data_IF_694286230318
#
_entry.id   IF_694286230318
#
_cell.length_a   1.000
_cell.length_b   1.000
_cell.length_c   1.000
_cell.angle_alpha   90.00
_cell.angle_beta   90.00
_cell.angle_gamma   90.00
#
_symmetry.space_group_name_H-M   'P 1'
#
loop_
_entity.id
_entity.type
_entity.pdbx_description
1 polymer ?
2 non-polymer ?
3 non-polymer ?
4 non-polymer ?
5 water ?
#
# COMPACT_ATOMS: atom_id res chain seq x y z
N UNK A 1 -12.15 -0.68 -29.57
CA UNK A 1 -12.04 0.11 -28.32
C UNK A 1 -10.59 0.30 -27.90
N UNK A 2 -10.31 1.30 -27.08
CA UNK A 2 -8.93 1.53 -26.69
C UNK A 2 -8.39 0.50 -25.73
N UNK A 3 -7.08 0.34 -25.77
CA UNK A 3 -6.44 -0.38 -24.70
C UNK A 3 -6.25 0.64 -23.58
N UNK A 4 -7.34 0.95 -22.87
CA UNK A 4 -7.31 2.10 -21.96
C UNK A 4 -6.36 1.93 -20.82
N UNK A 5 -6.28 0.72 -20.29
CA UNK A 5 -5.48 0.48 -19.12
C UNK A 5 -5.87 1.43 -17.98
N UNK A 6 -7.17 1.73 -17.86
CA UNK A 6 -7.68 2.52 -16.74
C UNK A 6 -8.88 1.79 -16.18
N UNK A 7 -8.94 1.68 -14.87
CA UNK A 7 -9.99 0.87 -14.20
C UNK A 7 -10.70 1.67 -13.17
N UNK A 8 -11.99 1.40 -13.04
CA UNK A 8 -12.80 1.94 -11.92
C UNK A 8 -13.15 0.79 -11.00
N UNK A 9 -13.66 1.06 -9.80
CA UNK A 9 -13.79 -0.03 -8.81
C UNK A 9 -15.20 -0.11 -8.23
N UNK A 10 -15.64 -1.36 -8.09
CA UNK A 10 -16.92 -1.74 -7.48
C UNK A 10 -16.64 -2.27 -6.07
N UNK A 11 -17.40 -1.80 -5.10
CA UNK A 11 -17.30 -2.33 -3.73
C UNK A 11 -18.11 -3.63 -3.68
N UNK A 12 -17.40 -4.70 -3.34
CA UNK A 12 -18.01 -6.03 -3.15
C UNK A 12 -18.48 -6.28 -1.73
N UNK A 13 -17.68 -5.81 -0.78
CA UNK A 13 -17.98 -5.95 0.67
C UNK A 13 -17.31 -4.79 1.41
N UNK A 14 -17.90 -4.42 2.55
CA UNK A 14 -17.34 -3.44 3.45
C UNK A 14 -17.11 -4.15 4.80
N UNK A 15 -15.99 -3.81 5.44
CA UNK A 15 -15.63 -4.35 6.74
C UNK A 15 -15.20 -3.19 7.64
N UNK A 16 -15.38 -3.34 8.96
CA UNK A 16 -14.94 -2.25 9.83
C UNK A 16 -13.43 -2.11 9.83
N UNK A 17 -12.96 -0.88 9.93
CA UNK A 17 -11.54 -0.63 10.13
C UNK A 17 -11.41 0.38 11.24
N UNK A 18 -10.39 0.22 12.09
CA UNK A 18 -10.15 1.14 13.19
C UNK A 18 -10.00 2.57 12.67
N UNK A 19 -10.92 3.48 13.03
CA UNK A 19 -10.86 4.84 12.50
C UNK A 19 -9.74 5.68 13.11
N UNK A 20 -9.04 5.13 14.11
CA UNK A 20 -7.87 5.81 14.64
C UNK A 20 -6.58 5.24 14.07
N UNK A 21 -6.69 4.29 13.13
CA UNK A 21 -5.49 3.69 12.54
C UNK A 21 -5.03 4.51 11.36
N UNK A 22 -3.83 5.08 11.45
CA UNK A 22 -3.24 5.93 10.38
C UNK A 22 -2.47 5.02 9.46
N UNK A 23 -3.21 4.35 8.57
CA UNK A 23 -2.68 3.21 7.81
C UNK A 23 -1.51 3.57 6.92
N UNK A 24 -0.39 2.88 7.09
CA UNK A 24 0.75 3.05 6.19
C UNK A 24 1.24 1.75 5.58
N UNK A 25 0.73 0.61 6.08
CA UNK A 25 1.14 -0.68 5.51
C UNK A 25 -0.01 -1.65 5.70
N UNK A 26 -0.26 -2.49 4.71
CA UNK A 26 -1.39 -3.43 4.77
C UNK A 26 -1.02 -4.69 4.02
N UNK A 27 -1.27 -5.83 4.68
CA UNK A 27 -0.84 -7.17 4.23
C UNK A 27 -2.01 -8.11 4.44
N UNK A 28 -2.23 -9.03 3.50
CA UNK A 28 -3.17 -10.15 3.75
C UNK A 28 -2.32 -11.39 3.95
N UNK A 29 -2.55 -12.09 5.05
CA UNK A 29 -1.78 -13.29 5.38
C UNK A 29 -2.53 -14.52 4.90
N UNK A 30 -3.51 -14.98 5.69
CA UNK A 30 -4.33 -16.16 5.36
C UNK A 30 -5.51 -16.14 6.28
N UNK A 31 -6.55 -16.93 5.97
CA UNK A 31 -7.66 -17.09 6.89
C UNK A 31 -8.22 -15.80 7.41
N UNK A 32 -8.49 -14.86 6.51
CA UNK A 32 -9.09 -13.59 6.92
C UNK A 32 -8.25 -12.89 8.00
N UNK A 33 -6.93 -13.05 7.92
CA UNK A 33 -6.03 -12.37 8.87
C UNK A 33 -5.18 -11.37 8.09
N UNK A 34 -5.23 -10.11 8.53
CA UNK A 34 -4.49 -9.01 7.92
C UNK A 34 -3.38 -8.64 8.87
N UNK A 35 -2.34 -8.02 8.32
CA UNK A 35 -1.35 -7.29 9.14
C UNK A 35 -1.34 -5.85 8.67
N UNK A 36 -1.15 -4.96 9.63
CA UNK A 36 -1.22 -3.52 9.33
C UNK A 36 -0.15 -2.78 10.08
N UNK A 37 0.41 -1.77 9.43
CA UNK A 37 1.37 -0.83 10.04
C UNK A 37 0.71 0.53 10.06
N UNK A 38 0.78 1.19 11.22
CA UNK A 38 0.18 2.52 11.37
C UNK A 38 1.26 3.52 11.72
N UNK A 39 1.00 4.77 11.33
CA UNK A 39 1.89 5.87 11.63
C UNK A 39 1.39 6.76 12.74
N UNK A 40 1.95 7.98 12.77
CA UNK A 40 1.75 9.02 13.81
C UNK A 40 2.66 8.77 14.99
N UNK A 41 3.33 9.83 15.43
CA UNK A 41 4.23 9.69 16.55
C UNK A 41 3.44 9.39 17.81
N UNK A 42 3.80 8.29 18.47
CA UNK A 42 3.11 7.89 19.69
C UNK A 42 1.97 6.94 19.40
N UNK A 43 1.70 6.71 18.10
CA UNK A 43 0.60 5.83 17.69
C UNK A 43 1.05 4.80 16.68
N UNK A 44 2.34 4.76 16.37
CA UNK A 44 2.81 3.85 15.31
C UNK A 44 2.82 2.42 15.84
N UNK A 45 2.49 1.45 14.99
CA UNK A 45 2.28 0.08 15.47
C UNK A 45 2.36 -0.87 14.29
N UNK A 46 2.50 -2.16 14.63
CA UNK A 46 2.25 -3.26 13.68
C UNK A 46 1.19 -4.11 14.38
N UNK A 47 0.18 -4.53 13.62
CA UNK A 47 -0.98 -5.18 14.17
C UNK A 47 -1.35 -6.40 13.36
N UNK A 48 -1.91 -7.39 14.07
CA UNK A 48 -2.61 -8.50 13.43
C UNK A 48 -4.09 -8.16 13.58
N UNK A 49 -4.83 -8.19 12.47
CA UNK A 49 -6.22 -7.74 12.48
C UNK A 49 -7.12 -8.78 11.83
N UNK A 50 -8.29 -9.02 12.43
CA UNK A 50 -9.30 -9.91 11.85
C UNK A 50 -10.05 -9.16 10.76
N UNK A 51 -10.06 -9.72 9.55
CA UNK A 51 -10.72 -9.06 8.42
C UNK A 51 -12.18 -8.70 8.69
N UNK A 52 -12.94 -9.66 9.19
CA UNK A 52 -14.39 -9.52 9.21
C UNK A 52 -14.89 -8.40 10.12
N UNK A 53 -14.14 -8.20 11.21
CA UNK A 53 -14.54 -7.33 12.31
C UNK A 53 -13.66 -6.08 12.43
N UNK A 54 -12.49 -6.09 11.79
CA UNK A 54 -11.45 -5.09 12.02
C UNK A 54 -10.87 -5.11 13.43
N UNK A 55 -11.12 -6.16 14.20
CA UNK A 55 -10.61 -6.26 15.57
C UNK A 55 -9.11 -6.47 15.57
N UNK A 56 -8.40 -5.69 16.39
CA UNK A 56 -6.96 -5.85 16.56
C UNK A 56 -6.70 -7.02 17.50
N UNK A 57 -6.16 -8.10 16.93
CA UNK A 57 -5.92 -9.33 17.70
C UNK A 57 -4.59 -9.34 18.45
N UNK A 58 -3.60 -8.65 17.91
CA UNK A 58 -2.26 -8.53 18.52
C UNK A 58 -1.71 -7.19 18.04
N UNK A 59 -0.99 -6.48 18.89
CA UNK A 59 -0.37 -5.22 18.51
C UNK A 59 1.04 -5.09 19.10
N UNK A 60 1.94 -4.55 18.30
CA UNK A 60 3.25 -4.15 18.75
C UNK A 60 3.32 -2.63 18.60
N UNK A 61 3.39 -1.91 19.71
CA UNK A 61 3.52 -0.47 19.68
C UNK A 61 4.99 -0.09 19.49
N UNK A 62 5.24 0.85 18.59
CA UNK A 62 6.62 1.30 18.35
C UNK A 62 6.99 2.36 19.34
N UNK A 63 8.30 2.60 19.49
CA UNK A 63 8.79 3.71 20.28
C UNK A 63 8.16 5.00 19.75
N UNK A 64 7.87 5.95 20.63
CA UNK A 64 7.25 7.21 20.24
C UNK A 64 8.03 8.04 19.23
N UNK A 65 9.32 7.72 19.05
CA UNK A 65 10.13 8.51 18.12
C UNK A 65 9.95 8.14 16.65
N UNK A 66 9.29 7.01 16.36
CA UNK A 66 9.14 6.53 14.98
C UNK A 66 7.79 6.85 14.40
N UNK A 67 7.77 7.03 13.08
CA UNK A 67 6.53 7.17 12.32
C UNK A 67 6.45 5.94 11.42
N UNK A 68 5.61 4.99 11.78
CA UNK A 68 5.57 3.69 11.09
C UNK A 68 5.13 3.90 9.64
N UNK A 69 5.72 3.11 8.73
CA UNK A 69 5.37 3.23 7.30
C UNK A 69 4.99 1.85 6.72
N UNK A 70 5.45 1.55 5.50
CA UNK A 70 5.03 0.35 4.80
C UNK A 70 5.37 -0.95 5.49
N UNK A 71 4.69 -2.02 5.05
CA UNK A 71 4.79 -3.33 5.72
C UNK A 71 4.54 -4.39 4.66
N UNK A 72 5.34 -5.46 4.71
CA UNK A 72 5.09 -6.65 3.90
C UNK A 72 5.44 -7.91 4.64
N UNK A 73 4.96 -9.04 4.14
CA UNK A 73 5.20 -10.32 4.80
C UNK A 73 5.94 -11.22 3.83
N UNK A 74 7.11 -11.68 4.24
CA UNK A 74 7.94 -12.57 3.39
C UNK A 74 8.48 -13.67 4.29
N UNK A 75 8.07 -14.91 4.00
CA UNK A 75 8.55 -16.11 4.74
C UNK A 75 8.43 -15.94 6.27
N UNK A 76 7.22 -15.56 6.67
CA UNK A 76 6.84 -15.55 8.09
C UNK A 76 7.44 -14.36 8.84
N UNK A 77 8.13 -13.47 8.15
CA UNK A 77 8.64 -12.23 8.74
C UNK A 77 7.96 -11.02 8.17
N UNK A 78 7.57 -10.07 9.05
CA UNK A 78 6.99 -8.82 8.63
C UNK A 78 8.11 -7.82 8.60
N UNK A 79 8.26 -7.16 7.46
CA UNK A 79 9.29 -6.13 7.29
C UNK A 79 8.56 -4.79 7.24
N UNK A 80 9.13 -3.82 7.95
CA UNK A 80 8.50 -2.51 8.07
C UNK A 80 9.53 -1.43 7.90
N UNK A 81 9.15 -0.34 7.20
CA UNK A 81 10.03 0.85 7.10
C UNK A 81 9.39 1.99 7.92
N UNK A 82 10.15 3.08 8.05
CA UNK A 82 9.71 4.21 8.87
C UNK A 82 10.07 5.53 8.16
N UNK A 83 9.33 6.58 8.49
CA UNK A 83 9.47 7.85 7.75
C UNK A 83 10.81 8.49 8.07
N UNK A 84 11.49 8.93 7.00
CA UNK A 84 12.70 9.77 7.03
C UNK A 84 13.98 9.04 7.35
N UNK A 85 13.92 7.73 7.58
CA UNK A 85 15.08 6.99 8.05
C UNK A 85 15.42 5.84 7.13
N UNK A 86 16.66 5.34 7.22
CA UNK A 86 17.00 4.17 6.45
C UNK A 86 16.90 2.86 7.23
N UNK A 87 16.51 2.93 8.50
CA UNK A 87 16.33 1.72 9.31
C UNK A 87 14.97 1.11 9.02
N UNK A 88 14.92 -0.21 9.11
CA UNK A 88 13.64 -0.93 9.06
C UNK A 88 13.62 -1.99 10.16
N UNK A 89 12.42 -2.50 10.44
CA UNK A 89 12.24 -3.47 11.52
C UNK A 89 11.66 -4.76 10.97
N UNK A 90 12.08 -5.87 11.57
CA UNK A 90 11.56 -7.18 11.19
C UNK A 90 10.89 -7.79 12.40
N UNK A 91 9.67 -8.27 12.19
CA UNK A 91 8.88 -8.93 13.25
C UNK A 91 8.57 -10.35 12.85
N UNK A 92 8.57 -11.26 13.83
CA UNK A 92 8.17 -12.62 13.53
C UNK A 92 6.64 -12.62 13.52
N UNK A 93 6.00 -13.08 12.44
CA UNK A 93 4.54 -13.01 12.42
C UNK A 93 3.88 -13.93 13.44
N UNK A 94 4.61 -14.92 13.97
CA UNK A 94 4.00 -15.88 14.89
C UNK A 94 3.70 -15.19 16.22
N UNK A 95 4.52 -14.19 16.53
CA UNK A 95 4.53 -13.58 17.87
C UNK A 95 4.30 -12.10 17.86
N UNK A 96 4.50 -11.47 16.69
CA UNK A 96 4.51 -10.03 16.54
C UNK A 96 5.62 -9.36 17.35
N UNK A 97 6.69 -10.09 17.63
CA UNK A 97 7.82 -9.50 18.33
C UNK A 97 8.93 -9.09 17.36
N UNK A 98 9.68 -8.06 17.73
CA UNK A 98 10.75 -7.52 16.89
C UNK A 98 11.98 -8.39 17.08
N UNK A 99 12.37 -9.07 16.01
CA UNK A 99 13.48 -10.02 16.07
C UNK A 99 14.78 -9.49 15.45
N UNK A 100 14.66 -8.50 14.60
CA UNK A 100 15.80 -8.06 13.81
C UNK A 100 15.51 -6.68 13.26
N UNK A 101 16.55 -5.89 12.99
CA UNK A 101 16.42 -4.63 12.22
C UNK A 101 17.31 -4.65 11.01
N UNK A 102 17.05 -3.77 10.06
CA UNK A 102 17.90 -3.68 8.88
C UNK A 102 18.05 -2.23 8.43
N UNK A 103 18.96 -1.98 7.48
CA UNK A 103 19.04 -0.66 6.81
C UNK A 103 19.04 -0.81 5.30
N UNK A 104 18.26 0.04 4.64
CA UNK A 104 18.13 0.00 3.19
C UNK A 104 18.67 1.29 2.62
N UNK A 105 18.73 1.37 1.29
CA UNK A 105 19.44 2.44 0.56
C UNK A 105 18.44 3.36 -0.19
N UNK A 106 17.17 3.37 0.24
CA UNK A 106 16.20 4.30 -0.38
C UNK A 106 16.44 5.71 0.17
N UNK A 107 15.60 6.67 -0.22
CA UNK A 107 15.84 8.05 0.20
C UNK A 107 14.86 8.43 1.31
N UNK A 108 14.05 7.44 1.70
CA UNK A 108 12.96 7.57 2.70
C UNK A 108 12.41 6.14 2.85
N UNK A 109 11.39 5.96 3.67
CA UNK A 109 10.76 4.63 3.80
C UNK A 109 9.25 4.83 3.74
N UNK A 110 8.65 4.52 2.59
CA UNK A 110 7.20 4.68 2.47
C UNK A 110 6.47 3.33 2.33
N UNK A 111 6.76 2.57 1.29
CA UNK A 111 6.00 1.33 1.04
C UNK A 111 6.90 0.12 0.86
N UNK A 112 6.35 -1.07 1.15
CA UNK A 112 7.02 -2.34 0.91
C UNK A 112 6.05 -3.34 0.31
N UNK A 113 6.59 -4.23 -0.55
CA UNK A 113 5.87 -5.41 -1.03
C UNK A 113 6.86 -6.51 -1.29
N UNK A 114 6.37 -7.67 -1.76
CA UNK A 114 7.29 -8.78 -2.05
C UNK A 114 6.65 -9.67 -3.10
N UNK A 115 7.51 -10.25 -3.96
CA UNK A 115 7.10 -11.34 -4.84
C UNK A 115 7.33 -12.71 -4.25
N UNK A 116 7.62 -12.77 -2.93
CA UNK A 116 7.92 -14.05 -2.27
C UNK A 116 9.38 -14.41 -2.33
N UNK A 117 10.19 -13.57 -2.96
CA UNK A 117 11.64 -13.83 -3.05
C UNK A 117 12.44 -12.62 -2.63
N UNK A 118 12.08 -11.44 -3.15
CA UNK A 118 12.79 -10.21 -2.80
C UNK A 118 11.79 -9.18 -2.28
N UNK A 119 12.31 -8.06 -1.81
CA UNK A 119 11.47 -6.97 -1.33
C UNK A 119 11.39 -5.89 -2.40
N UNK A 120 10.21 -5.27 -2.55
CA UNK A 120 10.06 -4.03 -3.32
C UNK A 120 9.84 -2.90 -2.34
N UNK A 121 10.42 -1.74 -2.65
CA UNK A 121 10.27 -0.59 -1.77
C UNK A 121 9.91 0.66 -2.53
N UNK A 122 9.20 1.56 -1.85
CA UNK A 122 8.98 2.91 -2.36
C UNK A 122 9.33 3.90 -1.26
N UNK A 123 9.59 5.13 -1.67
CA UNK A 123 10.06 6.15 -0.73
C UNK A 123 9.49 7.53 -1.06
N UNK A 124 8.41 7.52 -1.85
CA UNK A 124 7.78 8.80 -2.22
C UNK A 124 8.37 9.46 -3.43
N UNK A 125 9.50 8.93 -3.92
CA UNK A 125 10.03 9.38 -5.22
C UNK A 125 9.33 8.57 -6.31
N UNK A 126 9.82 8.71 -7.55
CA UNK A 126 9.31 7.90 -8.64
C UNK A 126 10.07 6.58 -8.83
N UNK A 127 10.94 6.23 -7.87
CA UNK A 127 11.70 4.98 -7.98
C UNK A 127 11.01 3.85 -7.25
N UNK A 128 10.81 2.74 -7.96
CA UNK A 128 10.39 1.48 -7.32
C UNK A 128 11.67 0.65 -7.16
N UNK A 129 12.01 0.33 -5.92
CA UNK A 129 13.30 -0.34 -5.63
C UNK A 129 13.12 -1.83 -5.46
N UNK A 130 14.10 -2.59 -5.96
CA UNK A 130 14.21 -4.02 -5.61
C UNK A 130 15.30 -4.16 -4.57
N UNK A 131 14.97 -4.77 -3.45
CA UNK A 131 15.87 -4.85 -2.31
C UNK A 131 16.13 -6.33 -1.94
N UNK A 132 17.40 -6.71 -1.83
CA UNK A 132 17.77 -8.05 -1.44
C UNK A 132 17.47 -8.25 0.04
N UNK A 133 16.67 -9.27 0.40
CA UNK A 133 16.37 -9.49 1.82
C UNK A 133 17.47 -10.12 2.67
N UNK A 134 18.60 -10.50 2.07
CA UNK A 134 19.70 -11.01 2.88
C UNK A 134 20.66 -9.87 3.19
N UNK A 135 21.06 -9.16 2.13
CA UNK A 135 22.12 -8.16 2.26
C UNK A 135 21.51 -6.79 2.45
N UNK A 136 20.24 -6.64 2.08
CA UNK A 136 19.55 -5.33 2.05
C UNK A 136 20.16 -4.30 1.09
N UNK A 137 20.96 -4.78 0.16
CA UNK A 137 21.49 -3.98 -0.93
C UNK A 137 20.42 -3.87 -2.00
N UNK A 138 20.50 -2.82 -2.82
CA UNK A 138 19.63 -2.67 -3.97
C UNK A 138 20.04 -3.62 -5.06
N UNK A 139 19.02 -4.27 -5.62
CA UNK A 139 19.19 -5.15 -6.76
C UNK A 139 18.99 -4.32 -8.02
N UNK A 140 17.93 -3.50 -8.02
CA UNK A 140 17.72 -2.58 -9.12
C UNK A 140 16.77 -1.45 -8.75
N UNK A 141 16.80 -0.41 -9.57
CA UNK A 141 15.93 0.78 -9.38
C UNK A 141 15.13 0.96 -10.65
N UNK A 142 13.81 0.95 -10.54
CA UNK A 142 12.94 1.23 -11.68
C UNK A 142 12.45 2.66 -11.60
N UNK A 143 12.67 3.45 -12.64
CA UNK A 143 12.12 4.80 -12.67
C UNK A 143 10.76 4.79 -13.33
N UNK A 144 9.72 4.96 -12.53
CA UNK A 144 8.34 4.83 -13.00
C UNK A 144 7.86 6.12 -13.65
N UNK A 145 7.46 6.00 -14.90
CA UNK A 145 7.01 7.16 -15.70
C UNK A 145 5.67 6.89 -16.36
N UNK A 146 4.94 7.95 -16.63
CA UNK A 146 3.67 7.88 -17.33
C UNK A 146 3.63 9.04 -18.30
N UNK A 147 3.52 8.74 -19.60
CA UNK A 147 3.52 9.81 -20.61
C UNK A 147 4.70 10.76 -20.44
N UNK A 148 5.84 10.18 -20.07
CA UNK A 148 7.09 10.94 -19.93
C UNK A 148 7.26 11.67 -18.59
N UNK A 149 6.23 11.66 -17.75
CA UNK A 149 6.28 12.30 -16.44
C UNK A 149 6.71 11.29 -15.38
N UNK A 150 7.54 11.72 -14.44
CA UNK A 150 7.86 10.87 -13.31
C UNK A 150 6.63 10.70 -12.45
N UNK A 151 6.39 9.45 -12.05
CA UNK A 151 5.26 9.14 -11.16
C UNK A 151 5.77 9.17 -9.72
N UNK A 152 5.82 10.39 -9.15
CA UNK A 152 6.31 10.51 -7.77
C UNK A 152 5.21 10.14 -6.76
N UNK A 153 5.59 10.13 -5.48
CA UNK A 153 4.60 9.86 -4.42
C UNK A 153 4.13 8.39 -4.37
N UNK A 154 4.91 7.49 -4.95
CA UNK A 154 4.66 6.03 -4.77
C UNK A 154 4.64 5.71 -3.29
N UNK A 155 3.56 5.07 -2.84
CA UNK A 155 3.39 4.93 -1.40
C UNK A 155 3.12 3.46 -1.02
N UNK A 156 1.98 3.14 -0.39
CA UNK A 156 1.80 1.73 0.06
C UNK A 156 1.79 0.81 -1.16
N UNK A 157 2.45 -0.34 -1.05
CA UNK A 157 2.63 -1.23 -2.19
C UNK A 157 1.94 -2.55 -1.95
N UNK A 158 1.65 -3.23 -3.07
CA UNK A 158 1.22 -4.64 -2.98
C UNK A 158 1.58 -5.34 -4.26
N UNK A 159 2.20 -6.51 -4.15
CA UNK A 159 2.53 -7.31 -5.33
C UNK A 159 1.33 -8.20 -5.67
N UNK A 160 0.89 -8.10 -6.93
CA UNK A 160 -0.28 -8.86 -7.40
C UNK A 160 0.03 -9.37 -8.81
N UNK A 161 0.21 -10.67 -8.92
CA UNK A 161 0.36 -11.32 -10.24
C UNK A 161 1.38 -10.66 -11.16
N UNK A 162 2.60 -10.43 -10.68
CA UNK A 162 3.64 -9.90 -11.53
C UNK A 162 3.69 -8.39 -11.62
N UNK A 163 2.80 -7.74 -10.89
CA UNK A 163 2.74 -6.28 -10.85
C UNK A 163 2.93 -5.81 -9.45
N UNK A 164 3.42 -4.58 -9.30
CA UNK A 164 3.39 -3.95 -8.00
C UNK A 164 2.39 -2.80 -8.12
N UNK A 165 1.37 -2.81 -7.28
CA UNK A 165 0.39 -1.72 -7.26
C UNK A 165 0.82 -0.78 -6.18
N UNK A 166 0.70 0.53 -6.44
CA UNK A 166 1.16 1.54 -5.49
C UNK A 166 0.06 2.60 -5.31
N UNK A 167 -0.37 2.85 -4.07
CA UNK A 167 -1.09 4.10 -3.83
C UNK A 167 -0.19 5.27 -4.21
N UNK A 168 -0.81 6.34 -4.71
CA UNK A 168 -0.07 7.59 -4.93
C UNK A 168 -0.57 8.56 -3.88
N UNK A 169 0.33 8.97 -2.99
CA UNK A 169 -0.08 9.77 -1.85
C UNK A 169 -0.80 11.06 -2.28
N UNK A 170 -1.90 11.32 -1.57
CA UNK A 170 -2.77 12.50 -1.75
C UNK A 170 -3.62 12.40 -2.98
N UNK A 171 -3.72 11.19 -3.55
CA UNK A 171 -4.64 10.98 -4.65
C UNK A 171 -5.56 9.82 -4.32
N UNK A 172 -6.60 9.64 -5.15
CA UNK A 172 -7.44 8.46 -5.09
C UNK A 172 -7.09 7.47 -6.19
N UNK A 173 -5.81 7.49 -6.61
CA UNK A 173 -5.33 6.62 -7.69
C UNK A 173 -4.38 5.57 -7.18
N UNK A 174 -4.39 4.43 -7.88
CA UNK A 174 -3.39 3.37 -7.64
C UNK A 174 -2.71 3.08 -8.99
N UNK A 175 -1.39 3.11 -9.00
CA UNK A 175 -0.62 2.77 -10.21
C UNK A 175 -0.36 1.30 -10.27
N UNK A 176 -0.56 0.67 -11.44
CA UNK A 176 -0.17 -0.74 -11.63
C UNK A 176 1.15 -0.73 -12.37
N UNK A 177 2.21 -1.19 -11.72
CA UNK A 177 3.57 -1.09 -12.27
C UNK A 177 4.11 -2.50 -12.57
N UNK A 178 4.78 -2.66 -13.72
CA UNK A 178 5.46 -3.94 -13.98
C UNK A 178 6.58 -4.21 -12.98
N UNK A 179 6.53 -5.35 -12.31
CA UNK A 179 7.63 -5.73 -11.42
C UNK A 179 8.89 -6.05 -12.23
N UNK A 180 8.72 -6.37 -13.51
CA UNK A 180 9.85 -6.74 -14.38
C UNK A 180 10.68 -5.50 -14.74
N UNK A 181 10.00 -4.46 -15.22
CA UNK A 181 10.73 -3.32 -15.80
C UNK A 181 10.24 -1.93 -15.41
N UNK A 182 9.27 -1.86 -14.49
CA UNK A 182 8.84 -0.55 -14.00
C UNK A 182 7.85 0.16 -14.91
N UNK A 183 7.46 -0.50 -16.01
CA UNK A 183 6.48 0.06 -16.94
C UNK A 183 5.19 0.39 -16.19
N UNK A 184 4.60 1.54 -16.47
CA UNK A 184 3.25 1.85 -15.93
C UNK A 184 2.20 1.08 -16.75
N UNK A 185 1.66 0.01 -16.18
CA UNK A 185 0.79 -0.92 -16.91
C UNK A 185 -0.66 -0.46 -16.88
N UNK A 186 -1.03 0.33 -15.88
CA UNK A 186 -2.42 0.81 -15.83
C UNK A 186 -2.65 1.71 -14.63
N UNK A 187 -3.77 2.40 -14.65
CA UNK A 187 -4.21 3.23 -13.53
C UNK A 187 -5.54 2.77 -13.01
N UNK A 188 -5.65 2.67 -11.69
CA UNK A 188 -6.94 2.40 -11.05
C UNK A 188 -7.39 3.70 -10.38
N UNK A 189 -8.67 4.06 -10.63
CA UNK A 189 -9.26 5.28 -10.07
C UNK A 189 -10.27 4.86 -9.02
N UNK A 190 -10.10 5.34 -7.77
CA UNK A 190 -10.97 4.93 -6.66
C UNK A 190 -11.60 6.11 -5.91
N UNK A 191 -11.94 7.23 -6.58
CA UNK A 191 -12.42 8.37 -5.77
C UNK A 191 -13.77 8.12 -5.12
N UNK A 192 -14.49 7.12 -5.62
CA UNK A 192 -15.80 6.81 -5.05
C UNK A 192 -15.72 6.27 -3.64
N UNK A 193 -14.56 5.73 -3.25
CA UNK A 193 -14.48 5.14 -1.92
C UNK A 193 -14.43 6.21 -0.85
N UNK A 194 -13.48 7.14 -0.94
CA UNK A 194 -13.47 8.26 0.03
C UNK A 194 -14.76 9.08 -0.01
N UNK A 195 -15.26 9.33 -1.23
CA UNK A 195 -16.48 10.14 -1.37
C UNK A 195 -17.61 9.47 -0.62
N UNK A 196 -17.73 8.14 -0.77
CA UNK A 196 -18.81 7.41 -0.06
C UNK A 196 -18.72 7.60 1.46
N UNK A 197 -17.49 7.53 1.99
CA UNK A 197 -17.31 7.71 3.43
C UNK A 197 -17.64 9.14 3.86
N UNK A 198 -17.16 10.13 3.11
CA UNK A 198 -17.53 11.53 3.39
C UNK A 198 -19.07 11.71 3.39
N UNK A 199 -19.71 11.10 2.39
CA UNK A 199 -21.18 11.23 2.23
C UNK A 199 -21.93 10.56 3.37
N UNK A 200 -21.32 9.55 4.00
CA UNK A 200 -21.90 8.86 5.17
C UNK A 200 -21.66 9.61 6.45
N UNK A 201 -20.92 10.72 6.37
CA UNK A 201 -20.76 11.62 7.51
C UNK A 201 -19.43 11.49 8.23
N UNK A 202 -18.53 10.66 7.70
CA UNK A 202 -17.20 10.52 8.26
C UNK A 202 -16.24 11.61 7.77
N UNK A 203 -16.37 12.78 8.36
CA UNK A 203 -15.70 13.96 7.82
C UNK A 203 -14.21 14.10 8.17
N UNK A 204 -13.76 13.37 9.19
CA UNK A 204 -12.39 13.53 9.70
C UNK A 204 -11.38 12.56 9.10
N UNK A 205 -11.73 11.94 7.99
CA UNK A 205 -10.87 10.88 7.45
C UNK A 205 -9.76 11.50 6.60
N UNK A 206 -8.67 10.74 6.44
CA UNK A 206 -7.51 11.21 5.71
C UNK A 206 -7.53 10.43 4.38
N UNK A 207 -6.37 10.10 3.84
CA UNK A 207 -6.31 9.72 2.42
C UNK A 207 -6.44 8.22 2.18
N UNK A 208 -6.85 7.84 0.96
CA UNK A 208 -6.78 6.44 0.54
C UNK A 208 -5.33 5.93 0.66
N UNK A 209 -5.16 4.78 1.32
CA UNK A 209 -3.82 4.16 1.44
C UNK A 209 -3.97 2.82 2.08
N UNK A 210 -3.31 1.83 1.45
CA UNK A 210 -3.32 0.47 1.97
C UNK A 210 -4.00 -0.46 0.99
N UNK A 211 -3.25 -1.41 0.48
CA UNK A 211 -3.70 -2.38 -0.53
C UNK A 211 -3.24 -3.74 -0.07
N UNK A 212 -4.16 -4.70 -0.02
CA UNK A 212 -3.75 -6.07 0.37
C UNK A 212 -4.42 -7.07 -0.57
N UNK A 213 -3.67 -8.10 -0.97
CA UNK A 213 -4.15 -9.10 -1.92
C UNK A 213 -4.17 -10.47 -1.30
N UNK A 214 -5.31 -11.13 -1.45
CA UNK A 214 -5.50 -12.52 -1.04
C UNK A 214 -5.38 -13.36 -2.30
N UNK A 215 -4.22 -13.97 -2.47
CA UNK A 215 -3.93 -14.74 -3.68
C UNK A 215 -4.82 -15.99 -3.77
N UNK A 216 -5.04 -16.63 -2.63
CA UNK A 216 -5.83 -17.88 -2.61
C UNK A 216 -7.26 -17.69 -3.12
N UNK A 217 -7.93 -16.66 -2.60
CA UNK A 217 -9.33 -16.40 -2.97
C UNK A 217 -9.53 -15.30 -4.01
N UNK A 218 -8.42 -14.71 -4.44
CA UNK A 218 -8.43 -13.62 -5.43
C UNK A 218 -9.27 -12.44 -4.95
N UNK A 219 -8.97 -11.96 -3.76
CA UNK A 219 -9.65 -10.77 -3.22
C UNK A 219 -8.67 -9.62 -3.05
N UNK A 220 -9.13 -8.42 -3.46
CA UNK A 220 -8.40 -7.17 -3.30
C UNK A 220 -9.05 -6.35 -2.20
N UNK A 221 -8.24 -5.91 -1.23
CA UNK A 221 -8.75 -5.11 -0.11
C UNK A 221 -8.02 -3.78 -0.12
N UNK A 222 -8.78 -2.70 0.08
CA UNK A 222 -8.17 -1.38 0.25
C UNK A 222 -8.81 -0.63 1.41
N UNK A 223 -8.03 0.28 2.00
CA UNK A 223 -8.58 1.18 3.04
C UNK A 223 -7.89 2.55 2.95
N UNK A 224 -7.91 3.31 4.04
CA UNK A 224 -7.29 4.63 4.03
C UNK A 224 -7.03 5.05 5.46
N UNK A 225 -6.29 6.15 5.56
CA UNK A 225 -5.82 6.61 6.88
C UNK A 225 -6.99 7.16 7.68
N UNK A 226 -7.21 6.60 8.88
CA UNK A 226 -8.32 6.97 9.74
C UNK A 226 -9.69 6.60 9.15
N UNK A 227 -9.70 5.73 8.14
CA UNK A 227 -10.99 5.32 7.53
C UNK A 227 -11.70 4.34 8.45
N UNK A 228 -13.02 4.48 8.61
CA UNK A 228 -13.76 3.56 9.44
C UNK A 228 -14.13 2.25 8.76
N UNK A 229 -13.76 2.11 7.49
CA UNK A 229 -14.10 0.91 6.72
C UNK A 229 -12.93 0.50 5.85
N UNK A 230 -12.88 -0.78 5.59
CA UNK A 230 -11.95 -1.40 4.62
C UNK A 230 -12.84 -2.08 3.59
N UNK A 231 -12.46 -1.95 2.31
CA UNK A 231 -13.32 -2.42 1.23
C UNK A 231 -12.70 -3.56 0.48
N UNK A 232 -13.51 -4.56 0.13
CA UNK A 232 -13.14 -5.55 -0.87
C UNK A 232 -13.65 -4.99 -2.21
N UNK A 233 -12.77 -4.92 -3.20
CA UNK A 233 -13.11 -4.26 -4.47
C UNK A 233 -12.90 -5.15 -5.67
N UNK A 234 -13.62 -4.83 -6.74
CA UNK A 234 -13.46 -5.49 -8.03
C UNK A 234 -13.15 -4.42 -9.05
N UNK A 235 -12.11 -4.64 -9.87
CA UNK A 235 -11.76 -3.70 -10.95
C UNK A 235 -12.62 -3.93 -12.17
N UNK A 236 -12.96 -2.80 -12.81
CA UNK A 236 -13.66 -2.84 -14.07
C UNK A 236 -12.95 -1.96 -15.07
N UNK A 237 -12.67 -2.47 -16.25
CA UNK A 237 -12.02 -1.66 -17.28
C UNK A 237 -12.99 -0.54 -17.68
N UNK A 238 -12.49 0.68 -17.82
CA UNK A 238 -13.37 1.81 -18.20
C UNK A 238 -14.01 1.56 -19.55
N UNK A 239 -15.30 1.92 -19.64
CA UNK A 239 -16.04 1.89 -20.89
C UNK A 239 -16.57 3.31 -21.19
N UNK A 240 -15.66 4.27 -21.10
CA UNK A 240 -15.97 5.65 -21.46
C UNK A 240 -14.65 6.31 -21.83
N UNK A 241 -14.75 7.48 -22.47
CA UNK A 241 -13.58 8.24 -22.86
C UNK A 241 -12.99 8.95 -21.68
N UNK A 242 -11.68 8.76 -21.48
CA UNK A 242 -10.95 9.44 -20.40
C UNK A 242 -10.50 10.78 -21.04
N UNK A 243 -10.92 11.92 -20.46
CA UNK A 243 -10.52 13.23 -21.02
C UNK A 243 -8.99 13.39 -21.08
N UNK A 244 -8.52 14.11 -22.08
CA UNK A 244 -7.09 14.38 -22.23
C UNK A 244 -6.58 15.01 -20.96
N UNK A 245 -5.48 14.45 -20.43
CA UNK A 245 -4.84 15.02 -19.26
C UNK A 245 -5.49 14.73 -17.92
N UNK A 246 -6.52 13.87 -17.93
CA UNK A 246 -7.23 13.56 -16.72
C UNK A 246 -6.32 12.87 -15.69
N UNK A 247 -5.58 11.86 -16.14
CA UNK A 247 -4.69 11.12 -15.21
C UNK A 247 -3.58 12.07 -14.71
N UNK A 248 -3.02 12.86 -15.61
CA UNK A 248 -1.99 13.83 -15.19
C UNK A 248 -2.51 14.77 -14.11
N UNK A 249 -3.75 15.26 -14.25
CA UNK A 249 -4.34 16.14 -13.24
C UNK A 249 -4.66 15.47 -11.92
N UNK A 250 -5.28 14.30 -11.98
CA UNK A 250 -5.83 13.70 -10.77
C UNK A 250 -4.93 12.73 -10.10
N UNK A 251 -4.04 12.10 -10.87
CA UNK A 251 -3.14 11.11 -10.30
C UNK A 251 -1.72 11.60 -10.18
N UNK A 252 -1.31 12.54 -11.03
CA UNK A 252 0.04 13.10 -10.93
C UNK A 252 0.05 14.51 -10.34
N UNK A 253 -1.14 15.05 -10.09
CA UNK A 253 -1.30 16.38 -9.49
C UNK A 253 -0.57 17.46 -10.30
N UNK A 254 -0.66 17.34 -11.63
CA UNK A 254 -0.02 18.32 -12.51
C UNK A 254 -1.06 19.37 -12.92
#
# INVERSE_FOLDING_TARGET
RPSSRVYIVEVLNEFPHDPYAFTQGLVYAENDTLFESTGLYGRSSVRQVALQTGKVENIHKMDDSYFGEGLTLLNEKLYQVVWLKNIGFIYDRRTLSNIKNFTHQMKDGWGLATDGKILYGSDGTSILYEIDPHTFKLIKKHNVKYNGHRVIRLNELEYINGEVWANIWQTDCIARISAKDGTLLGWILLPNLRKKLIDEGFRDIDVLNGIAWDQENKRIFVTGKLWPKLFEIKLHLVRHRIPDGYIERHCLNLRDNTLSLKTDID
#
